data_IF_601140934224
#
_entry.id   IF_601140934224
#
_cell.length_a   1.000
_cell.length_b   1.000
_cell.length_c   1.000
_cell.angle_alpha   90.00
_cell.angle_beta   90.00
_cell.angle_gamma   90.00
#
_symmetry.space_group_name_H-M   'P 1'
#
loop_
_entity.id
_entity.type
_entity.pdbx_description
1 polymer ?
#
# COMPACT_ATOMS: atom_id res chain seq x y z
N UNK A 1 6.10 23.11 4.07
CA UNK A 1 5.25 21.86 4.15
C UNK A 1 5.98 20.85 4.36
N UNK A 2 5.88 19.68 5.44
CA UNK A 2 6.47 18.70 6.17
C UNK A 2 5.99 17.47 5.23
N UNK A 3 6.83 16.24 4.96
CA UNK A 3 6.85 15.20 4.17
C UNK A 3 5.08 14.10 4.72
N UNK A 4 5.12 14.68 6.03
CA UNK A 4 4.06 14.06 6.66
C UNK A 4 2.31 14.56 6.59
N UNK A 5 1.89 15.46 5.71
CA UNK A 5 1.17 16.22 5.04
C UNK A 5 0.52 15.36 4.51
N UNK A 6 1.94 15.06 2.98
CA UNK A 6 2.04 14.73 1.88
C UNK A 6 1.08 12.69 1.92
N UNK A 7 2.40 12.43 3.18
CA UNK A 7 2.15 11.08 3.80
C UNK A 7 0.21 11.03 3.96
N UNK A 8 0.39 11.89 4.79
CA UNK A 8 -1.42 11.42 5.40
C UNK A 8 -2.47 11.74 4.48
N UNK A 9 -2.36 12.65 3.12
CA UNK A 9 -3.35 12.59 2.41
C UNK A 9 -3.05 11.72 1.35
N UNK A 10 -2.26 10.56 0.75
CA UNK A 10 -1.79 10.04 -0.10
C UNK A 10 -2.43 8.65 0.32
N UNK A 11 -2.04 8.18 2.03
CA UNK A 11 -2.54 7.30 2.74
C UNK A 11 -4.15 7.35 2.81
N UNK A 12 -4.74 8.33 2.90
CA UNK A 12 -6.26 8.70 3.05
C UNK A 12 -7.12 8.44 1.74
N UNK A 13 -6.45 8.86 0.48
CA UNK A 13 -7.02 8.48 -0.54
C UNK A 13 -6.57 6.95 -0.85
N UNK A 14 -5.71 6.27 -1.05
CA UNK A 14 -5.19 5.05 -0.83
C UNK A 14 -5.99 3.78 -0.06
N UNK A 15 -5.98 4.44 0.90
CA UNK A 15 -6.65 3.44 2.07
C UNK A 15 -8.07 3.36 1.94
N UNK A 16 -8.91 4.54 1.50
CA UNK A 16 -10.40 4.54 0.90
C UNK A 16 -10.56 3.59 0.07
N UNK A 17 -9.67 3.56 -1.08
CA UNK A 17 -10.20 2.80 -2.43
C UNK A 17 -9.55 1.22 -2.09
N UNK A 18 -8.42 1.17 -1.08
CA UNK A 18 -8.63 -0.11 -0.72
C UNK A 18 -9.32 -0.76 0.48
N UNK A 19 -10.25 0.01 0.92
CA UNK A 19 -11.31 0.02 2.25
C UNK A 19 -12.31 -0.39 1.06
N UNK A 20 -12.87 0.09 -0.17
CA UNK A 20 -13.78 -0.02 -1.00
C UNK A 20 -13.49 -1.24 -1.79
N UNK A 21 -12.40 -1.47 -2.15
CA UNK A 21 -12.20 -2.96 -2.89
C UNK A 21 -12.45 -3.66 -1.75
N UNK A 22 -12.00 -3.75 -0.60
CA UNK A 22 -11.64 -5.14 0.69
C UNK A 22 -13.97 -5.21 0.86
N UNK A 23 -14.70 -4.24 0.51
CA UNK A 23 -15.98 -4.06 0.92
C UNK A 23 -16.62 -4.82 -0.14
N UNK A 24 -16.03 -4.43 -1.75
CA UNK A 24 -16.77 -4.80 -2.50
C UNK A 24 -16.81 -6.38 -2.81
N UNK A 25 -15.11 -6.96 -2.71
CA UNK A 25 -14.91 -8.36 -2.02
C UNK A 25 -15.33 -9.15 -0.80
N UNK A 26 -15.96 -8.72 -0.44
CA UNK A 26 -16.62 -9.13 0.91
C UNK A 26 -15.74 -9.83 2.18
N UNK A 27 -14.53 -8.76 1.93
CA UNK A 27 -13.55 -9.18 2.90
C UNK A 27 -12.84 -8.44 3.65
N UNK A 28 -13.60 -7.25 4.01
CA UNK A 28 -13.27 -6.20 5.46
C UNK A 28 -13.18 -7.10 6.35
N UNK A 29 -13.91 -8.18 6.83
CA UNK A 29 -13.65 -8.42 8.04
C UNK A 29 -12.85 -9.25 8.28
N UNK A 30 -11.38 -9.72 7.20
CA UNK A 30 -10.80 -10.60 7.38
C UNK A 30 -9.19 -10.09 8.32
N UNK A 31 -9.37 -8.91 8.04
CA UNK A 31 -8.07 -8.10 8.78
C UNK A 31 -8.24 -8.61 10.34
N UNK A 32 -9.37 -8.47 10.73
CA UNK A 32 -9.30 -8.34 12.04
C UNK A 32 -8.91 -9.85 12.63
N UNK A 33 -9.63 -10.70 12.15
CA UNK A 33 -9.39 -12.15 11.90
C UNK A 33 -7.76 -12.34 11.91
N UNK A 34 -6.96 -12.24 11.01
CA UNK A 34 -5.19 -12.96 10.79
C UNK A 34 -4.79 -12.23 11.98
N UNK A 35 -5.25 -10.82 12.56
CA UNK A 35 -4.88 -10.04 13.40
C UNK A 35 -4.96 -10.75 15.27
N UNK A 36 -5.95 -11.28 15.43
CA UNK A 36 -6.89 -11.89 16.77
C UNK A 36 -7.23 -10.95 17.32
N UNK A 37 -6.90 -9.62 16.97
CA UNK A 37 -7.59 -8.29 17.48
C UNK A 37 -9.53 -8.22 17.67
N UNK A 38 -9.89 -8.70 18.77
CA UNK A 38 -10.93 -8.60 19.41
C UNK A 38 -11.40 -7.07 19.68
N UNK A 39 -11.94 -6.58 19.23
CA UNK A 39 -12.67 -5.06 19.32
C UNK A 39 -12.02 -3.76 18.68
N UNK A 40 -11.10 -3.87 17.77
CA UNK A 40 -10.01 -2.96 17.39
C UNK A 40 -11.42 -3.03 15.55
N UNK A 41 -10.93 -1.92 15.62
CA UNK A 41 -12.15 -0.90 14.30
C UNK A 41 -11.39 -1.36 13.14
N UNK A 42 -11.90 -2.46 12.19
CA UNK A 42 -11.01 -2.30 11.03
C UNK A 42 -10.68 -1.61 9.78
N UNK A 43 -11.35 -0.11 10.12
CA UNK A 43 -11.38 0.45 9.34
C UNK A 43 -9.84 1.53 9.91
N UNK A 44 -9.38 1.38 11.13
CA UNK A 44 -8.10 1.58 12.02
C UNK A 44 -7.08 0.97 11.75
N UNK A 45 -7.21 -0.37 11.40
CA UNK A 45 -5.97 -1.30 11.08
C UNK A 45 -5.79 -1.19 9.75
N UNK A 46 -7.13 -0.56 8.93
CA UNK A 46 -6.75 -0.56 7.65
C UNK A 46 -6.31 1.12 7.20
N UNK A 47 -6.57 2.00 8.09
CA UNK A 47 -5.89 3.24 7.59
C UNK A 47 -4.47 3.20 8.34
N UNK A 48 -3.97 2.36 9.42
CA UNK A 48 -2.68 2.21 9.82
C UNK A 48 -1.48 1.39 8.56
N UNK A 49 -2.32 -0.04 8.36
CA UNK A 49 -1.65 -0.60 6.98
C UNK A 49 -1.28 0.51 5.63
N UNK A 50 -2.24 1.32 5.38
CA UNK A 50 -2.08 2.11 4.43
C UNK A 50 -1.59 3.29 4.66
N UNK A 51 -1.15 4.06 6.03
CA UNK A 51 -0.29 4.52 6.18
C UNK A 51 0.94 4.14 6.31
N UNK A 52 1.25 3.29 6.58
CA UNK A 52 2.89 2.50 6.55
C UNK A 52 3.62 1.49 5.16
N UNK A 53 2.49 1.52 4.74
CA UNK A 53 2.35 1.52 3.06
C UNK A 53 2.61 2.58 2.23
N UNK A 54 1.92 4.08 2.61
CA UNK A 54 2.30 4.73 1.93
C UNK A 54 3.33 5.70 2.38
N UNK A 55 3.93 5.23 3.20
CA UNK A 55 5.39 6.08 4.16
C UNK A 55 6.70 5.00 3.31
N UNK A 56 6.06 3.99 3.23
CA UNK A 56 7.30 2.71 2.43
C UNK A 56 7.37 3.28 1.17
N UNK A 57 6.58 3.65 0.64
CA UNK A 57 6.18 3.78 -1.10
C UNK A 57 6.87 5.33 -1.35
N UNK A 58 6.28 6.41 -0.27
CA UNK A 58 7.03 7.47 -0.54
C UNK A 58 8.61 7.51 0.04
N UNK A 59 8.96 6.65 0.62
CA UNK A 59 10.64 6.78 0.86
C UNK A 59 11.31 5.80 0.03
N UNK A 60 10.87 4.58 -0.75
CA UNK A 60 11.31 4.43 -1.74
C UNK A 60 10.96 5.16 -3.14
N UNK A 61 9.93 5.29 -2.99
CA UNK A 61 10.41 6.23 -4.49
C UNK A 61 11.13 7.47 -4.59
N UNK A 62 11.36 8.36 -3.57
CA UNK A 62 11.52 9.61 -3.08
C UNK A 62 13.32 9.49 -3.28
N UNK A 63 13.76 7.90 -2.58
CA UNK A 63 15.59 7.70 -2.90
C UNK A 63 15.77 7.31 -4.52
N UNK A 64 15.02 6.48 -4.80
CA UNK A 64 14.99 5.71 -6.10
C UNK A 64 15.29 7.45 -7.21
N UNK A 65 14.18 8.06 -6.85
CA UNK A 65 14.18 9.39 -8.04
C UNK A 65 15.05 10.10 -7.99
N UNK A 66 15.96 9.93 -6.42
CA UNK A 66 17.55 11.26 -6.78
C UNK A 66 18.33 10.11 -7.12
N UNK A 67 18.68 8.99 -6.81
CA UNK A 67 19.49 7.96 -7.37
C UNK A 67 20.15 8.39 -9.32
N UNK A 68 21.55 8.50 -9.08
CA UNK A 68 22.02 9.10 -10.43
C UNK A 68 21.58 7.97 -11.47
N UNK A 69 21.66 6.76 -11.18
CA UNK A 69 21.11 5.85 -12.15
C UNK A 69 19.69 5.49 -12.12
N UNK A 70 18.78 6.64 -11.50
CA UNK A 70 17.45 5.85 -11.77
C UNK A 70 17.00 6.13 -12.78
N UNK A 71 16.33 4.98 -13.86
CA UNK A 71 15.52 5.19 -14.69
C UNK A 71 14.97 6.00 -14.88
N UNK A 72 14.64 6.48 -16.50
CA UNK A 72 13.88 7.57 -16.37
C UNK A 72 12.36 7.47 -15.95
N UNK A 73 11.36 6.16 -16.42
CA UNK A 73 10.03 6.17 -15.93
C UNK A 73 9.63 6.04 -13.86
N UNK A 74 10.86 5.96 -13.36
CA UNK A 74 11.03 6.16 -12.14
C UNK A 74 11.01 8.46 -11.49
N UNK A 75 11.91 8.53 -12.55
CA UNK A 75 12.02 10.16 -12.15
C UNK A 75 10.67 10.67 -12.56
N UNK A 76 10.05 10.03 -13.54
CA UNK A 76 8.28 10.59 -14.23
C UNK A 76 7.39 10.30 -13.09
N UNK A 77 7.58 9.00 -12.66
CA UNK A 77 6.57 8.57 -11.36
C UNK A 77 6.53 9.55 -10.17
N UNK A 78 7.21 9.99 -10.07
CA UNK A 78 7.16 11.74 -8.85
C UNK A 78 6.91 13.02 -9.79
N UNK A 79 6.58 13.13 -11.22
CA UNK A 79 6.06 14.28 -11.78
C UNK A 79 4.71 13.92 -12.64
N UNK A 80 3.82 12.89 -12.91
CA UNK A 80 3.23 12.33 -13.59
C UNK A 80 2.20 11.18 -13.10
N UNK A 81 1.44 11.09 -13.08
CA UNK A 81 0.39 10.69 -12.51
C UNK A 81 -0.30 9.20 -12.92
N UNK A 82 0.68 8.69 -14.59
CA UNK A 82 0.17 7.56 -15.51
C UNK A 82 1.64 6.99 -14.76
N UNK A 83 3.03 7.36 -14.87
CA UNK A 83 4.03 6.86 -14.51
C UNK A 83 3.92 6.52 -13.43
N UNK A 84 3.34 7.15 -12.20
CA UNK A 84 3.42 6.86 -10.91
C UNK A 84 2.33 5.94 -10.32
N UNK A 85 0.86 5.85 -11.31
CA UNK A 85 0.44 4.89 -11.31
C UNK A 85 1.12 3.68 -11.76
N UNK A 86 1.99 3.42 -12.37
CA UNK A 86 2.53 2.01 -12.97
C UNK A 86 3.37 1.56 -12.05
N UNK A 87 3.94 3.02 -11.42
CA UNK A 87 5.35 2.22 -10.78
C UNK A 87 4.40 1.87 -8.97
N UNK A 88 3.48 2.48 -9.02
CA UNK A 88 2.28 2.47 -7.49
C UNK A 88 1.53 0.69 -7.79
N UNK A 89 1.35 0.55 -9.31
CA UNK A 89 1.18 -1.09 -9.19
C UNK A 89 1.98 -2.10 -9.08
N UNK A 90 3.17 -1.59 -9.34
CA UNK A 90 4.20 -2.66 -9.33
C UNK A 90 4.59 -2.78 -7.85
N UNK A 91 4.82 -1.71 -7.08
CA UNK A 91 4.50 -1.59 -6.09
C UNK A 91 3.77 -2.12 -4.95
N UNK A 92 2.51 -2.28 -5.24
CA UNK A 92 1.34 -2.77 -4.89
C UNK A 92 1.39 -4.40 -4.99
N UNK A 93 2.31 -5.06 -6.17
CA UNK A 93 1.99 -6.26 -6.13
C UNK A 93 3.46 -7.01 -5.52
N UNK A 94 4.54 -6.18 -5.20
CA UNK A 94 5.26 -6.18 -4.57
C UNK A 94 5.45 -6.45 -2.64
N UNK A 95 4.05 -5.46 -2.63
CA UNK A 95 3.70 -5.31 -1.39
C UNK A 95 2.92 -7.01 -1.27
N UNK A 96 1.74 -7.18 -1.76
CA UNK A 96 1.29 -8.34 -1.78
C UNK A 96 2.33 -9.71 -1.71
N UNK A 97 3.25 -9.58 -2.58
CA UNK A 97 3.97 -10.77 -2.47
C UNK A 97 4.35 -10.86 -1.28
N UNK A 98 5.47 -9.72 -0.46
CA UNK A 98 6.21 -9.80 0.44
C UNK A 98 5.10 -9.80 2.16
N UNK A 99 4.27 -9.28 1.81
CA UNK A 99 2.80 -9.01 3.07
C UNK A 99 2.05 -10.31 2.96
N UNK A 100 1.20 -10.62 2.33
CA UNK A 100 0.57 -11.81 2.07
C UNK A 100 1.05 -12.81 1.54
N UNK A 101 1.59 -13.36 0.74
CA UNK A 101 2.10 -14.34 0.05
C UNK A 101 3.61 -14.57 1.08
N UNK A 102 4.17 -14.18 1.63
CA UNK A 102 4.55 -15.13 2.41
C UNK A 102 4.35 -14.31 4.01
N UNK A 103 4.25 -13.30 4.44
CA UNK A 103 4.34 -12.31 5.57
C UNK A 103 3.07 -12.91 6.41
N UNK A 104 2.09 -13.29 5.85
CA UNK A 104 0.73 -14.29 6.34
C UNK A 104 1.05 -15.34 6.63
N UNK A 105 1.92 -16.43 6.20
CA UNK A 105 2.17 -17.16 6.93
C UNK A 105 2.94 -17.68 7.36
N UNK A 106 3.83 -17.00 7.91
CA UNK A 106 4.98 -16.72 8.63
C UNK A 106 4.60 -16.12 9.75
N UNK A 107 3.05 -15.41 9.47
CA UNK A 107 2.93 -14.96 11.21
C UNK A 107 2.08 -15.42 11.75
N UNK A 108 1.25 -16.32 11.22
CA UNK A 108 0.23 -17.65 11.44
C UNK A 108 1.15 -18.83 12.12
N UNK A 109 2.29 -19.43 11.60
CA UNK A 109 3.25 -19.98 12.48
C UNK A 109 4.12 -19.66 13.01
N UNK A 110 4.11 -18.49 13.69
CA UNK A 110 4.82 -18.10 14.90
C UNK A 110 4.14 -17.52 15.94
N UNK A 111 2.91 -17.01 15.54
CA UNK A 111 1.61 -16.39 16.58
C UNK A 111 1.06 -17.75 17.02
N UNK A 112 0.14 -18.11 15.75
CA UNK A 112 -0.72 -19.20 15.59
C UNK A 112 -0.06 -20.72 16.08
N UNK A 113 0.89 -21.20 15.90
CA UNK A 113 1.05 -22.46 16.00
C UNK A 113 1.19 -22.90 14.60
N UNK A 114 0.39 -22.49 13.41
CA UNK A 114 -0.69 -22.79 12.54
C UNK A 114 0.01 -22.73 11.44
N UNK A 115 0.17 -24.38 10.41
CA UNK A 115 0.88 -24.38 9.45
C UNK A 115 0.43 -23.75 7.58
N UNK A 116 0.41 -22.48 7.24
CA UNK A 116 -0.49 -22.19 6.07
C UNK A 116 0.57 -22.40 5.31
N UNK A 117 0.09 -23.07 3.90
CA UNK A 117 1.20 -23.02 2.89
C UNK A 117 1.71 -22.04 1.90
N UNK A 118 2.98 -21.84 2.00
CA UNK A 118 3.65 -21.05 1.21
C UNK A 118 3.91 -21.06 -0.38
N UNK A 119 4.21 -19.97 -1.21
CA UNK A 119 3.53 -18.60 -1.19
C UNK A 119 1.87 -19.08 -0.77
N UNK A 120 1.33 -18.00 0.23
CA UNK A 120 -0.60 -18.06 0.17
C UNK A 120 -1.19 -17.27 -1.06
N UNK A 121 -1.57 -17.92 -1.61
CA UNK A 121 -2.21 -17.46 -2.63
C UNK A 121 -4.20 -17.16 -2.12
N UNK A 122 -4.01 -15.67 -2.07
CA UNK A 122 -5.43 -14.82 -2.02
C UNK A 122 -5.33 -13.53 -2.98
N UNK A 123 -6.34 -14.11 -3.92
CA UNK A 123 -6.41 -13.42 -5.29
C UNK A 123 -7.14 -11.96 -4.94
N UNK A 124 -8.27 -11.89 -3.87
CA UNK A 124 -8.88 -10.78 -3.41
C UNK A 124 -7.77 -9.62 -2.52
N UNK A 125 -6.95 -10.07 -2.06
CA UNK A 125 -6.21 -8.74 -1.38
C UNK A 125 -4.95 -8.55 -2.63
N UNK A 126 -4.46 -9.27 -3.52
CA UNK A 126 -3.87 -8.95 -4.72
C UNK A 126 -4.29 -7.37 -4.91
N UNK A 127 -5.73 -7.82 -5.80
CA UNK A 127 -6.65 -6.97 -6.32
C UNK A 127 -6.73 -5.84 -5.75
N UNK A 128 -7.06 -5.63 -4.34
CA UNK A 128 -7.29 -4.65 -3.37
C UNK A 128 -5.59 -4.06 -3.18
N UNK A 129 -4.53 -4.75 -3.00
CA UNK A 129 -3.21 -4.32 -2.85
C UNK A 129 -3.01 -3.72 -4.02
N UNK A 130 -3.03 -3.95 -5.64
CA UNK A 130 -2.34 -3.55 -6.55
C UNK A 130 -3.63 -2.47 -7.03
N UNK A 131 -5.09 -2.29 -6.69
CA UNK A 131 -5.95 -1.11 -6.40
C UNK A 131 -5.25 -0.03 -5.45
N UNK A 132 -4.75 -0.43 -4.52
CA UNK A 132 -3.75 0.82 -3.41
C UNK A 132 -2.69 1.05 -4.20
N UNK A 133 -1.78 0.44 -4.34
CA UNK A 133 -0.95 0.85 -4.99
C UNK A 133 -0.83 1.72 -6.18
N UNK A 134 -1.92 1.24 -7.17
CA UNK A 134 -2.02 2.11 -8.33
C UNK A 134 -2.57 3.42 -7.79
N UNK A 135 -3.55 3.39 -6.87
CA UNK A 135 -4.21 5.09 -6.74
C UNK A 135 -3.19 5.30 -5.94
N UNK A 136 -2.71 5.06 -5.05
CA UNK A 136 -1.16 5.95 -4.40
C UNK A 136 -0.47 6.65 -5.29
N UNK A 137 -0.14 5.76 -6.37
CA UNK A 137 1.37 6.12 -7.37
C UNK A 137 0.28 7.08 -7.91
N UNK A 138 -0.81 7.20 -8.54
CA UNK A 138 -1.21 8.05 -9.29
C UNK A 138 -1.70 9.49 -8.77
N UNK A 139 -2.02 9.25 -7.35
CA UNK A 139 -2.13 10.70 -6.77
C UNK A 139 -0.89 11.51 -5.98
N UNK A 140 0.39 10.51 -5.76
CA UNK A 140 0.74 10.97 -5.58
C UNK A 140 1.91 12.29 -5.85
N UNK A 141 2.16 12.23 -7.45
CA UNK A 141 2.50 13.56 -7.75
C UNK A 141 1.36 14.44 -7.84
N UNK A 142 0.16 14.19 -7.80
CA UNK A 142 -0.79 15.58 -7.43
C UNK A 142 -0.57 16.13 -6.32
N UNK A 143 -0.58 14.99 -4.85
CA UNK A 143 -1.04 15.85 -3.69
C UNK A 143 0.50 16.85 -3.51
N UNK A 144 1.84 16.09 -4.01
CA UNK A 144 2.95 16.96 -3.87
C UNK A 144 2.79 18.16 -4.59
N UNK A 145 2.47 18.09 -6.23
CA UNK A 145 2.29 19.94 -6.78
C UNK A 145 1.53 20.76 -5.52
N UNK A 146 -0.09 20.43 -5.08
CA UNK A 146 -0.89 21.06 -4.41
C UNK A 146 -0.06 21.19 -2.96
N UNK A 147 0.82 20.89 -2.63
CA UNK A 147 1.94 20.78 -1.79
C UNK A 147 3.15 22.16 -1.79
N UNK A 148 3.75 22.03 -2.90
CA UNK A 148 4.78 22.43 -3.47
C UNK A 148 4.41 24.22 -3.62
N UNK A 149 3.00 24.66 -3.74
CA UNK A 149 2.86 25.79 -4.07
C UNK A 149 2.46 26.82 -2.47
N UNK A 150 2.11 26.05 -1.48
CA UNK A 150 2.26 27.02 -0.11
C UNK A 150 3.83 26.53 0.50
#
# INVERSE_FOLDING_TARGET
MTITVRTAAASLVAGTVLGAVLMATGRFDSLVEVYGLSGVDEWHLLYLHSAVATAGFVAVVSRLARSRFAPLPLRDAVRYSFPGACIGLAYGTVLWLVVVAYGVPLWFDIVGGQRVPMPYHHLPSLDALVAFGTVLGASYPIVRRLTDWG
#
